data_IF_810370319074
#
_entry.id   IF_810370319074
#
_cell.length_a   1.000
_cell.length_b   1.000
_cell.length_c   1.000
_cell.angle_alpha   90.00
_cell.angle_beta   90.00
_cell.angle_gamma   90.00
#
_symmetry.space_group_name_H-M   'P 1'
#
loop_
_entity.id
_entity.type
_entity.pdbx_description
1 polymer ?
#
# COMPACT_ATOMS: atom_id res chain seq x y z
N UNK A 1 -4.13 -1.35 6.94
CA UNK A 1 -4.05 -0.45 5.95
C UNK A 1 -5.51 -0.27 5.56
N UNK A 2 -6.59 -1.42 5.40
CA UNK A 2 -7.61 -1.54 4.91
C UNK A 2 -8.48 -0.77 5.61
N UNK A 3 -8.28 -1.20 7.01
CA UNK A 3 -9.25 -0.48 7.87
C UNK A 3 -8.58 1.37 7.75
N UNK A 4 -7.41 1.70 8.08
CA UNK A 4 -6.94 2.80 8.31
C UNK A 4 -7.30 4.06 7.15
N UNK A 5 -6.91 2.92 5.74
CA UNK A 5 -7.60 4.20 4.74
C UNK A 5 -8.67 3.96 4.01
N UNK A 6 -9.36 2.81 4.63
CA UNK A 6 -11.47 2.38 4.17
C UNK A 6 -10.71 1.84 2.61
N UNK A 7 -9.45 1.79 2.18
CA UNK A 7 -9.18 1.27 0.84
C UNK A 7 -9.46 0.00 0.31
N UNK A 8 -9.79 -0.86 -0.52
CA UNK A 8 -10.06 -2.13 -0.95
C UNK A 8 -8.80 -2.53 -1.39
N UNK A 9 -8.21 -3.88 -0.94
CA UNK A 9 -6.92 -3.98 -1.58
C UNK A 9 -7.42 -5.65 -2.38
N UNK A 10 -6.27 -5.92 -3.56
CA UNK A 10 -6.29 -6.84 -4.08
C UNK A 10 -5.75 -7.53 -4.23
N UNK A 11 -4.48 -7.49 -4.17
CA UNK A 11 -3.16 -8.37 -3.37
C UNK A 11 -2.03 -7.71 -2.25
N UNK A 12 -1.40 -8.54 -2.00
CA UNK A 12 -0.75 -8.24 -0.89
C UNK A 12 0.50 -8.75 -1.31
N UNK A 13 2.13 -8.80 -1.80
CA UNK A 13 3.23 -9.19 -1.64
C UNK A 13 4.32 -8.49 -0.38
N UNK A 14 4.59 -9.61 -0.04
CA UNK A 14 5.68 -9.22 1.72
C UNK A 14 6.89 -9.89 1.03
N UNK A 15 8.21 -8.89 1.17
CA UNK A 15 9.34 -9.67 1.19
C UNK A 15 10.32 -9.12 1.77
N UNK A 16 11.49 -9.71 2.47
CA UNK A 16 12.05 -9.37 3.30
C UNK A 16 13.32 -8.87 2.72
N UNK A 17 13.79 -7.49 2.68
CA UNK A 17 15.09 -7.24 2.19
C UNK A 17 16.16 -8.13 2.87
N UNK A 18 17.31 -7.32 1.76
CA UNK A 18 18.80 -8.15 2.44
C UNK A 18 19.54 -7.59 3.80
N UNK A 19 18.63 -6.06 4.02
CA UNK A 19 19.33 -5.10 5.28
C UNK A 19 17.94 -5.92 6.39
N UNK A 20 17.27 -7.03 6.28
CA UNK A 20 16.22 -7.57 7.70
C UNK A 20 15.62 -6.15 7.48
N UNK A 21 15.34 -5.59 6.69
CA UNK A 21 13.64 -4.65 6.97
C UNK A 21 12.38 -5.54 5.98
N UNK A 22 11.51 -5.68 6.16
CA UNK A 22 10.45 -6.56 5.86
C UNK A 22 9.93 -5.01 5.20
N UNK A 23 9.42 -5.11 3.50
CA UNK A 23 9.19 -4.33 2.82
C UNK A 23 7.62 -5.26 1.92
N UNK A 24 6.86 -4.77 2.20
CA UNK A 24 5.42 -5.15 1.56
C UNK A 24 4.91 -4.44 0.59
N UNK A 25 4.09 -5.05 -0.81
CA UNK A 25 4.25 -4.47 -1.81
C UNK A 25 2.63 -4.65 -2.02
N UNK A 26 1.50 -3.40 -1.76
CA UNK A 26 -0.05 -3.51 -1.39
C UNK A 26 -0.31 -2.74 -3.11
N UNK A 27 -1.40 -3.79 -3.54
CA UNK A 27 -2.09 -3.88 -4.88
C UNK A 27 -3.36 -3.50 -4.35
N UNK A 28 -3.80 -1.71 -4.41
CA UNK A 28 -5.01 -1.60 -4.29
C UNK A 28 -5.80 -1.71 -5.25
N UNK A 29 -7.30 -1.72 -5.21
CA UNK A 29 -8.13 -1.93 -6.65
C UNK A 29 -8.60 -0.70 -7.31
N UNK A 30 -8.92 -1.22 -8.47
CA UNK A 30 -8.95 0.08 -9.37
C UNK A 30 -9.97 0.85 -9.11
N UNK A 31 -10.53 1.11 -7.92
CA UNK A 31 -11.32 1.88 -7.87
C UNK A 31 -10.94 2.95 -6.12
N UNK A 32 -9.65 2.86 -6.21
CA UNK A 32 -9.13 3.59 -5.36
C UNK A 32 -7.24 3.29 -5.82
N UNK A 33 -7.25 4.54 -6.83
CA UNK A 33 -5.88 4.30 -7.04
C UNK A 33 -5.02 4.82 -6.03
N UNK A 34 -3.77 4.57 -6.17
CA UNK A 34 -2.48 4.37 -4.98
C UNK A 34 -2.72 6.30 -4.87
N UNK A 35 -1.99 6.46 -6.51
CA UNK A 35 -1.93 8.19 -6.09
C UNK A 35 -2.82 8.79 -5.35
N UNK A 36 -4.05 8.74 -4.98
CA UNK A 36 -4.90 9.45 -4.11
C UNK A 36 -4.62 9.18 -2.55
N UNK A 37 -4.21 7.62 -1.82
CA UNK A 37 -4.20 7.35 -1.09
C UNK A 37 -2.37 8.17 -0.66
N UNK A 38 -1.50 7.96 -1.78
CA UNK A 38 0.04 8.94 -1.33
C UNK A 38 -0.13 10.18 -1.02
N UNK A 39 -1.18 11.50 -1.88
CA UNK A 39 -1.34 12.36 -1.55
C UNK A 39 -2.30 12.79 -0.01
N UNK A 40 -2.56 12.04 0.52
CA UNK A 40 -3.47 11.44 2.10
C UNK A 40 -2.21 11.44 2.63
N UNK A 41 -1.28 10.42 2.69
CA UNK A 41 -0.02 9.91 3.12
C UNK A 41 0.77 11.56 3.05
N UNK A 42 0.75 12.35 2.30
CA UNK A 42 1.55 13.78 1.99
C UNK A 42 2.89 13.28 1.61
N UNK A 43 3.03 12.30 0.46
CA UNK A 43 4.22 11.36 0.07
C UNK A 43 4.27 12.68 -1.57
N UNK A 44 4.00 13.55 -1.53
CA UNK A 44 4.17 14.27 -2.63
C UNK A 44 5.42 15.37 -2.51
#
# INVERSE_FOLDING_TARGET
VEEMFKVKIEKVNTFINADGEKRAYVKFSSKNPAIDIATQLGLM
#
